data_IF_048518570556
#
_entry.id   IF_048518570556
#
_cell.length_a   1.000
_cell.length_b   1.000
_cell.length_c   1.000
_cell.angle_alpha   90.00
_cell.angle_beta   90.00
_cell.angle_gamma   90.00
#
_symmetry.space_group_name_H-M   'P 1'
#
loop_
_entity.id
_entity.type
_entity.pdbx_description
1 polymer ?
#
# COMPACT_ATOMS: atom_id res chain seq x y z
N UNK A 1 17.30 3.90 -1.84
CA UNK A 1 17.04 4.90 -3.34
C UNK A 1 17.52 6.05 -2.83
N UNK A 2 18.24 6.74 -3.88
CA UNK A 2 18.22 8.17 -3.04
C UNK A 2 17.60 8.63 -4.34
N UNK A 3 16.47 9.96 -3.53
CA UNK A 3 15.27 10.65 -4.08
C UNK A 3 16.00 12.03 -4.20
N UNK A 4 15.91 13.17 -5.21
CA UNK A 4 16.49 14.23 -5.53
C UNK A 4 14.98 14.61 -6.17
N UNK A 5 14.24 16.02 -5.49
CA UNK A 5 13.70 16.54 -6.41
C UNK A 5 14.13 18.31 -6.38
N UNK A 6 13.68 18.92 -7.68
CA UNK A 6 13.99 20.38 -8.20
C UNK A 6 13.62 21.51 -7.39
N UNK A 7 12.59 21.49 -7.44
CA UNK A 7 11.28 21.73 -6.87
C UNK A 7 9.96 21.42 -6.01
N UNK A 8 9.39 22.45 -5.22
CA UNK A 8 7.87 21.11 -4.37
C UNK A 8 7.17 21.15 -5.32
N UNK A 9 6.83 21.39 -6.84
CA UNK A 9 5.94 20.47 -7.46
C UNK A 9 6.21 19.01 -8.28
N UNK A 10 7.52 19.00 -8.22
CA UNK A 10 7.99 17.15 -8.75
C UNK A 10 8.06 16.52 -7.34
N UNK A 11 8.20 17.30 -6.13
CA UNK A 11 7.86 16.44 -5.11
C UNK A 11 6.27 16.06 -5.13
N UNK A 12 5.84 17.00 -4.93
CA UNK A 12 3.75 17.06 -4.78
C UNK A 12 3.47 15.99 -5.85
N UNK A 13 3.82 16.21 -7.09
CA UNK A 13 3.97 15.40 -8.15
C UNK A 13 4.23 13.85 -8.00
N UNK A 14 5.38 13.48 -7.11
CA UNK A 14 6.16 11.81 -6.77
C UNK A 14 5.12 11.77 -5.43
N UNK A 15 4.87 12.41 -4.76
CA UNK A 15 3.66 12.04 -3.64
C UNK A 15 2.51 11.71 -4.06
N UNK A 16 2.12 12.30 -5.00
CA UNK A 16 0.59 12.26 -5.30
C UNK A 16 0.54 10.99 -6.24
N UNK A 17 1.96 10.59 -7.12
CA UNK A 17 2.05 9.30 -7.87
C UNK A 17 2.08 8.03 -6.58
N UNK A 18 2.39 8.22 -5.71
CA UNK A 18 3.00 7.42 -4.74
C UNK A 18 2.52 6.85 -3.68
N UNK A 19 1.81 7.65 -3.28
CA UNK A 19 0.96 7.76 -1.91
C UNK A 19 -0.36 7.04 -2.13
N UNK A 20 -1.17 6.06 -0.85
CA UNK A 20 -1.86 5.41 -1.03
C UNK A 20 -2.45 6.03 0.29
N UNK A 21 -4.45 6.40 0.01
CA UNK A 21 -4.34 6.36 0.92
C UNK A 21 -4.96 5.04 1.70
N UNK A 22 -5.64 4.63 2.75
CA UNK A 22 -6.00 3.87 3.15
C UNK A 22 -7.35 3.34 2.05
N UNK A 23 -8.08 3.91 1.22
CA UNK A 23 -9.12 3.49 0.62
C UNK A 23 -8.58 2.88 -0.78
N UNK A 24 -7.42 3.55 -1.12
CA UNK A 24 -6.98 3.22 -2.34
C UNK A 24 -5.87 2.05 -2.27
N UNK A 25 -5.23 1.54 -1.06
CA UNK A 25 -4.40 0.09 -0.47
C UNK A 25 -5.68 -0.97 -0.01
N UNK A 26 -6.82 -0.30 0.34
CA UNK A 26 -7.79 -1.67 0.59
C UNK A 26 -7.96 -2.06 -1.02
N UNK A 27 -8.47 -0.86 -2.03
CA UNK A 27 -9.10 -1.55 -3.21
C UNK A 27 -8.42 -2.21 -4.22
N UNK A 28 -6.62 -1.69 -3.68
CA UNK A 28 -5.54 -2.71 -4.95
C UNK A 28 -5.20 -3.81 -4.40
N UNK A 29 -5.51 -4.26 -3.47
CA UNK A 29 -5.10 -5.37 -2.51
C UNK A 29 -6.24 -6.27 -2.64
N UNK A 30 -7.31 -5.67 -2.23
CA UNK A 30 -8.80 -6.64 -3.02
C UNK A 30 -8.93 -7.51 -1.65
N UNK A 31 -9.05 -6.15 -0.45
CA UNK A 31 -8.89 -6.58 0.92
C UNK A 31 -10.19 -5.05 1.64
N UNK A 32 -10.72 -5.63 2.87
CA UNK A 32 -11.48 -4.84 3.54
C UNK A 32 -10.44 -3.51 4.28
N UNK A 33 -11.04 -2.39 3.97
CA UNK A 33 -10.09 -1.33 5.16
C UNK A 33 -9.83 -1.75 6.41
N UNK A 34 -10.85 -2.25 7.04
CA UNK A 34 -10.53 -2.60 8.35
C UNK A 34 -9.44 -3.94 8.62
N UNK A 35 -8.89 -4.38 7.76
CA UNK A 35 -8.00 -5.65 7.51
C UNK A 35 -6.86 -4.38 6.76
N UNK A 36 -6.36 -3.49 5.65
CA UNK A 36 -5.60 -2.89 5.70
C UNK A 36 -5.26 -2.27 7.43
N UNK A 37 -6.25 -1.50 8.06
CA UNK A 37 -6.19 -0.84 9.71
C UNK A 37 -5.09 -2.02 10.64
N UNK A 38 -5.59 -3.33 10.41
CA UNK A 38 -4.85 -3.96 11.25
C UNK A 38 -3.50 -4.72 10.41
N UNK A 39 -3.31 -4.69 9.26
CA UNK A 39 -1.55 -4.93 9.10
C UNK A 39 -0.99 -3.52 9.28
N UNK A 40 -1.90 -2.58 8.82
CA UNK A 40 -0.59 -1.23 9.20
C UNK A 40 -0.41 -1.35 10.94
N UNK A 41 -1.33 -1.62 12.03
CA UNK A 41 -0.94 -1.96 13.24
C UNK A 41 0.19 -2.56 13.71
N UNK A 42 -0.51 -3.98 13.22
CA UNK A 42 0.37 -4.83 13.10
C UNK A 42 2.25 -4.67 12.19
N UNK A 43 2.33 -4.08 11.77
CA UNK A 43 3.55 -3.61 11.13
C UNK A 43 3.71 -4.21 9.89
N UNK A 44 2.87 -4.60 9.31
CA UNK A 44 2.82 -5.79 8.02
C UNK A 44 2.68 -5.39 6.89
N UNK A 45 1.92 -3.91 7.19
CA UNK A 45 2.23 -2.90 6.24
C UNK A 45 2.51 -1.29 6.05
N UNK A 46 3.95 -1.04 6.05
CA UNK A 46 4.04 0.06 6.75
C UNK A 46 3.42 1.48 6.61
N UNK A 47 3.55 2.58 7.21
CA UNK A 47 2.44 3.75 7.12
C UNK A 47 3.53 4.52 6.73
N UNK A 48 3.34 5.49 5.59
CA UNK A 48 4.23 7.18 5.35
C UNK A 48 3.57 8.00 6.36
N UNK A 49 2.08 7.74 6.79
CA UNK A 49 1.81 8.58 7.39
C UNK A 49 0.40 7.82 8.17
N UNK A 50 0.49 8.68 9.32
CA UNK A 50 -0.37 7.78 10.56
C UNK A 50 -2.12 8.21 10.76
N UNK A 51 -2.21 9.84 10.14
CA UNK A 51 -3.45 10.62 10.27
C UNK A 51 -3.22 11.28 9.30
N UNK A 52 -4.10 11.26 7.96
CA UNK A 52 -5.17 10.63 7.43
C UNK A 52 -3.34 9.05 7.54
N UNK A 53 -4.50 7.82 7.18
CA UNK A 53 -3.04 6.77 7.09
C UNK A 53 -3.23 6.93 5.58
N UNK A 54 -1.95 6.56 5.53
CA UNK A 54 -0.91 6.79 3.73
C UNK A 54 0.27 6.36 3.79
N UNK A 55 0.17 5.28 2.73
CA UNK A 55 1.36 4.28 2.64
C UNK A 55 1.72 4.31 0.84
N UNK A 56 3.33 3.81 0.90
CA UNK A 56 3.86 3.87 -0.32
C UNK A 56 3.32 3.04 -1.35
N UNK A 57 3.00 3.12 -1.81
CA UNK A 57 2.39 2.39 -3.67
C UNK A 57 3.67 1.08 -3.35
N UNK A 58 4.67 1.27 -3.55
CA UNK A 58 5.38 0.06 -3.58
C UNK A 58 5.68 -0.60 -2.94
N UNK A 59 5.67 -0.45 -1.67
CA UNK A 59 4.82 -1.82 -0.63
C UNK A 59 3.76 -1.94 -0.30
N UNK A 60 2.50 -1.41 -1.42
CA UNK A 60 1.39 -1.84 -1.18
C UNK A 60 1.21 -2.99 -2.21
N UNK A 61 2.48 -2.68 -3.18
CA UNK A 61 2.94 -3.76 -4.56
C UNK A 61 3.27 -4.60 -4.24
N UNK A 62 4.16 -4.50 -3.28
CA UNK A 62 4.97 -6.02 -2.85
C UNK A 62 3.99 -6.98 -2.05
N UNK A 63 2.82 -6.01 -0.39
CA UNK A 63 2.22 -6.87 -0.35
C UNK A 63 1.22 -7.64 -1.19
N UNK A 64 0.76 -6.90 -2.31
CA UNK A 64 -0.10 -7.88 -3.47
C UNK A 64 0.47 -8.80 -3.54
N UNK A 65 1.72 -8.75 -4.21
CA UNK A 65 2.33 -9.84 -4.79
C UNK A 65 2.26 -10.82 -3.65
N UNK A 66 2.46 -10.56 -2.13
CA UNK A 66 2.52 -11.77 -1.64
C UNK A 66 1.28 -12.30 -1.03
N UNK A 67 0.49 -11.47 -1.31
CA UNK A 67 -1.62 -11.64 -1.11
C UNK A 67 -1.80 -13.11 -2.08
N UNK A 68 -1.12 -12.25 -3.50
CA UNK A 68 -1.73 -13.29 -4.58
C UNK A 68 -1.46 -14.54 -4.60
N UNK A 69 -0.21 -14.86 -4.08
CA UNK A 69 0.79 -16.31 -4.47
C UNK A 69 0.40 -16.48 -2.94
N UNK A 70 -0.32 -16.20 -1.68
CA UNK A 70 -0.88 -16.92 -0.07
C UNK A 70 -2.33 -17.71 -1.18
N UNK A 71 -3.22 -16.38 -1.92
CA UNK A 71 -4.50 -16.71 -2.66
C UNK A 71 -4.23 -17.97 -3.10
N UNK A 72 -3.12 -18.48 -4.09
CA UNK A 72 -3.08 -19.28 -5.47
C UNK A 72 -2.85 -20.63 -4.27
N UNK A 73 -2.02 -20.12 -3.02
CA UNK A 73 -1.64 -21.48 -2.03
C UNK A 73 -2.57 -22.02 -1.14
N UNK A 74 -3.56 -21.12 -0.37
CA UNK A 74 -4.52 -21.60 0.80
C UNK A 74 -5.76 -21.67 0.05
N UNK A 75 -6.31 -20.70 -1.18
CA UNK A 75 -7.13 -20.98 -1.58
C UNK A 75 -7.53 -20.89 -2.93
N UNK A 76 -6.88 -22.26 -4.00
CA UNK A 76 -6.83 -22.68 -5.37
C UNK A 76 -8.06 -22.56 -6.02
N UNK A 77 -9.31 -22.71 -5.73
CA UNK A 77 -10.62 -22.46 -5.60
C UNK A 77 -11.41 -21.52 -5.90
N UNK A 78 -10.94 -20.30 -5.50
CA UNK A 78 -11.33 -19.09 -5.44
C UNK A 78 -11.53 -18.37 -7.29
N UNK A 79 -10.77 -19.31 -8.03
CA UNK A 79 -10.71 -18.73 -9.47
C UNK A 79 -11.50 -19.03 -10.50
#
# INVERSE_FOLDING_TARGET
>A
MKYQFQNDEDLLTFLNKNLLSANETAELLGISKARVGTLAKNGKLPLAKEQPKMFLKSVVLEKKEELEELRKKYRPYDD
#
